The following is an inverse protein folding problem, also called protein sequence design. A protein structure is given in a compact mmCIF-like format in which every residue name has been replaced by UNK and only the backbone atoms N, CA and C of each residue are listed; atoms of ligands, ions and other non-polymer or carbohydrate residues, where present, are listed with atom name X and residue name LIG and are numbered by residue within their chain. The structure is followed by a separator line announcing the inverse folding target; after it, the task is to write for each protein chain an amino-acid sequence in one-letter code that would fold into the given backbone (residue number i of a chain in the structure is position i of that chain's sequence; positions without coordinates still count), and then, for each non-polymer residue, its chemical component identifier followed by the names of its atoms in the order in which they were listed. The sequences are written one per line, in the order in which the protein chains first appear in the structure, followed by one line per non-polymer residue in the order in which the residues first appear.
data_IF_333720797307
#
_entry.id   IF_333720797307
#
_cell.length_a   1.000
_cell.length_b   1.000
_cell.length_c   1.000
_cell.angle_alpha   90.00
_cell.angle_beta   90.00
_cell.angle_gamma   90.00
#
_symmetry.space_group_name_H-M   'P 1'
#
loop_
_entity.id
_entity.type
_entity.pdbx_description
1 polymer ?
#
# COMPACT_ATOMS: atom_id res chain seq x y z
N UNK A 1 19.48 10.88 -17.80
CA UNK A 1 17.94 10.93 -17.23
C UNK A 1 16.86 9.68 -17.47
N UNK A 2 16.80 8.11 -17.00
CA UNK A 2 16.14 7.29 -17.08
C UNK A 2 14.81 8.09 -17.11
N UNK A 3 13.82 8.31 -18.09
CA UNK A 3 12.50 8.85 -18.44
C UNK A 3 11.66 6.87 -17.95
N UNK A 4 11.65 6.87 -16.41
CA UNK A 4 10.53 5.41 -16.58
C UNK A 4 9.33 5.81 -17.37
N UNK A 5 9.05 4.53 -18.00
CA UNK A 5 7.85 4.65 -18.59
C UNK A 5 7.08 3.93 -17.54
N UNK A 6 5.74 4.97 -17.46
CA UNK A 6 4.56 4.78 -17.10
C UNK A 6 4.00 5.36 -16.24
N UNK A 7 2.58 5.19 -15.51
CA UNK A 7 1.60 6.26 -15.07
C UNK A 7 1.36 6.07 -14.09
N UNK A 8 1.48 7.16 -12.77
CA UNK A 8 1.31 7.03 -11.36
C UNK A 8 -0.14 6.53 -10.77
N UNK A 9 -0.19 5.85 -9.92
CA UNK A 9 -1.65 5.37 -9.83
C UNK A 9 -2.66 5.82 -8.71
N UNK A 10 -1.96 7.22 -8.38
CA UNK A 10 -2.33 7.95 -7.60
C UNK A 10 -1.98 9.48 -8.22
N UNK A 11 -2.56 9.83 -9.36
CA UNK A 11 -1.94 11.14 -9.39
C UNK A 11 -2.81 12.14 -9.12
N UNK A 12 -2.84 12.62 -8.13
CA UNK A 12 -3.86 13.64 -7.52
C UNK A 12 -3.77 14.80 -8.47
N UNK A 13 -2.75 15.16 -9.06
CA UNK A 13 -2.65 16.41 -9.82
C UNK A 13 -3.67 16.65 -11.18
N UNK A 14 -4.31 15.66 -11.67
CA UNK A 14 -5.04 15.18 -12.68
C UNK A 14 -6.58 15.12 -12.22
N UNK A 15 -7.41 15.35 -10.90
CA UNK A 15 -8.22 14.40 -10.43
C UNK A 15 -9.20 15.62 -11.04
N UNK A 16 -9.25 17.24 -10.89
CA UNK A 16 -10.47 17.89 -11.32
C UNK A 16 -10.63 17.52 -13.20
N UNK A 17 -9.22 17.04 -14.07
CA UNK A 17 -9.34 16.24 -15.83
C UNK A 17 -10.14 15.68 -15.58
N UNK A 18 -9.96 14.46 -14.55
CA UNK A 18 -10.62 13.22 -14.21
C UNK A 18 -12.57 13.93 -13.76
N UNK A 19 -12.69 14.56 -13.12
CA UNK A 19 -14.04 14.72 -12.64
C UNK A 19 -14.62 15.51 -14.03
N UNK A 20 -14.23 16.29 -14.93
CA UNK A 20 -14.58 16.95 -16.11
C UNK A 20 -14.47 15.90 -17.00
N UNK A 21 -13.56 14.70 -17.11
CA UNK A 21 -13.72 13.96 -18.44
C UNK A 21 -14.08 12.77 -17.64
N UNK A 22 -15.40 12.15 -17.53
CA UNK A 22 -15.97 10.96 -16.94
C UNK A 22 -15.83 9.65 -17.45
N UNK A 23 -15.73 9.55 -19.13
CA UNK A 23 -15.27 8.86 -20.37
C UNK A 23 -13.54 8.62 -20.05
N UNK A 24 -12.89 9.29 -19.32
CA UNK A 24 -11.40 9.07 -19.24
C UNK A 24 -10.96 8.22 -18.15
N UNK A 25 -10.44 7.35 -17.91
CA UNK A 25 -10.41 6.37 -16.95
C UNK A 25 -9.07 7.14 -16.64
N UNK A 26 -8.58 7.02 -15.20
CA UNK A 26 -7.16 7.35 -14.75
C UNK A 26 -6.96 5.90 -14.50
N UNK A 27 -4.97 6.49 -15.03
CA UNK A 27 -4.53 5.12 -13.97
C UNK A 27 -4.64 4.09 -12.81
N UNK A 28 -5.27 4.73 -11.95
CA UNK A 28 -5.99 3.83 -11.19
C UNK A 28 -6.70 2.84 -11.29
N UNK A 29 -8.09 4.13 -12.24
CA UNK A 29 -9.10 2.90 -12.88
C UNK A 29 -8.74 2.33 -13.58
N UNK A 30 -7.62 2.01 -14.70
CA UNK A 30 -6.92 1.22 -15.83
C UNK A 30 -6.47 -0.10 -15.17
N UNK A 31 -5.73 0.40 -13.80
CA UNK A 31 -5.04 -0.67 -13.43
C UNK A 31 -5.68 -1.99 -12.33
N UNK A 32 -7.11 -1.19 -11.81
CA UNK A 32 -8.19 -1.58 -11.35
C UNK A 32 -9.11 -3.16 -12.20
N UNK A 33 -8.75 -2.43 -13.67
CA UNK A 33 -9.51 -3.50 -14.67
C UNK A 33 -8.29 -4.77 -14.85
N UNK A 34 -7.31 -4.76 -14.65
CA UNK A 34 -6.38 -5.49 -15.16
C UNK A 34 -6.77 -6.67 -14.64
N UNK A 35 -6.32 -7.61 -15.47
CA UNK A 35 -6.40 -9.59 -14.96
C UNK A 35 -5.74 -9.52 -13.45
N UNK A 36 -6.06 -10.32 -12.61
CA UNK A 36 -5.57 -10.64 -11.45
C UNK A 36 -4.28 -11.02 -11.16
N UNK A 37 -4.58 -11.63 -12.17
CA UNK A 37 -2.92 -11.71 -12.26
C UNK A 37 -1.36 -10.89 -12.28
N UNK A 38 -1.86 -9.76 -13.25
CA UNK A 38 -1.45 -8.82 -13.26
C UNK A 38 -0.97 -7.76 -12.19
N UNK A 39 -2.00 -7.39 -11.54
CA UNK A 39 -2.01 -6.96 -10.47
C UNK A 39 -1.14 -7.84 -9.20
N UNK A 40 -1.07 -9.07 -8.80
CA UNK A 40 -0.60 -10.16 -8.25
C UNK A 40 1.02 -10.11 -8.93
N UNK A 41 1.52 -9.79 -9.80
CA UNK A 41 3.15 -9.52 -10.26
C UNK A 41 3.70 -8.18 -9.52
N UNK A 42 2.49 -6.91 -9.35
CA UNK A 42 2.63 -5.79 -8.75
C UNK A 42 2.49 -5.86 -7.46
N UNK A 43 2.01 -6.77 -6.48
CA UNK A 43 2.31 -7.24 -5.06
C UNK A 43 3.48 -7.82 -4.84
N UNK A 44 4.22 -8.83 -5.69
CA UNK A 44 5.66 -9.74 -5.72
C UNK A 44 6.80 -8.14 -6.13
N UNK A 45 6.08 -7.26 -6.92
CA UNK A 45 7.29 -6.19 -6.61
C UNK A 45 7.28 -5.42 -5.31
N UNK A 46 6.35 -5.27 -4.54
CA UNK A 46 5.94 -4.31 -3.43
C UNK A 46 7.05 -5.40 -2.21
N UNK A 47 6.16 -6.55 -2.34
CA UNK A 47 7.35 -7.19 -1.51
C UNK A 47 8.67 -7.81 -1.81
N UNK A 48 8.87 -7.99 -2.96
CA UNK A 48 10.48 -7.63 -3.19
C UNK A 48 10.91 -6.72 -2.67
N UNK A 49 10.55 -5.46 -3.32
CA UNK A 49 11.04 -4.38 -2.69
C UNK A 49 11.15 -3.94 -1.33
N UNK A 50 9.90 -4.30 -0.29
CA UNK A 50 10.29 -3.29 1.10
C UNK A 50 11.08 -4.59 1.82
N UNK A 51 11.15 -5.74 1.32
CA UNK A 51 12.31 -7.08 1.97
C UNK A 51 14.00 -6.43 1.76
N UNK A 52 13.74 -6.06 0.30
CA UNK A 52 15.25 -5.41 0.07
C UNK A 52 15.39 -3.78 1.09
N UNK A 53 14.33 -3.35 1.01
CA UNK A 53 14.35 -1.95 2.11
C UNK A 53 14.96 -2.65 3.60
N UNK A 54 13.79 -3.87 4.23
CA UNK A 54 14.33 -4.28 5.48
C UNK A 54 15.93 -4.98 5.28
N UNK A 55 15.93 -4.79 4.49
CA UNK A 55 17.65 -5.86 4.44
C UNK A 55 19.00 -5.05 4.55
N UNK A 56 18.30 -3.48 3.96
CA UNK A 56 19.27 -2.26 3.85
C UNK A 56 19.25 -1.66 5.23
N UNK A 57 18.53 -2.43 6.19
CA UNK A 57 18.14 -1.56 7.62
C UNK A 57 17.97 -0.09 7.08
N UNK A 58 16.63 -0.35 6.18
CA UNK A 58 15.72 1.14 6.07
C UNK A 58 14.02 0.57 6.55
N UNK A 59 13.38 1.85 6.56
CA UNK A 59 12.17 1.51 6.45
C UNK A 59 11.04 2.62 5.86
N UNK A 60 10.11 1.90 5.21
CA UNK A 60 9.17 2.89 4.38
C UNK A 60 8.68 4.09 5.05
N UNK A 61 8.82 5.00 4.30
CA UNK A 61 7.90 6.20 5.52
C UNK A 61 7.00 6.91 3.98
N UNK A 62 5.83 7.34 3.91
CA UNK A 62 5.25 8.00 2.88
C UNK A 62 4.77 6.89 1.59
N UNK A 63 5.13 5.75 2.17
CA UNK A 63 4.93 5.07 1.03
C UNK A 63 3.06 4.59 0.64
N UNK A 64 2.62 4.36 -0.48
CA UNK A 64 1.47 4.09 -0.76
C UNK A 64 0.95 3.75 -2.28
N UNK A 65 -0.21 3.82 -2.27
CA UNK A 65 -0.44 4.19 -3.90
C UNK A 65 0.23 4.95 -5.06
N UNK A 66 0.99 5.86 -4.41
CA UNK A 66 1.40 7.18 -5.22
C UNK A 66 2.93 6.82 -5.44
N UNK A 67 3.35 5.94 -4.61
CA UNK A 67 4.46 5.28 -4.90
C UNK A 67 4.91 4.41 -5.65
N UNK A 68 3.19 4.11 -6.55
CA UNK A 68 3.55 3.07 -7.64
C UNK A 68 3.32 4.04 -8.86
N UNK A 69 4.16 3.35 -10.35
CA UNK A 69 3.80 3.64 -11.49
C UNK A 69 3.61 2.54 -11.90
N UNK A 70 2.54 2.30 -12.75
CA UNK A 70 2.29 0.83 -13.96
C UNK A 70 2.46 1.35 -15.31
N UNK A 71 3.55 1.04 -16.35
CA UNK A 71 3.61 0.54 -17.41
C UNK A 71 2.83 -0.58 -17.98
N UNK A 72 1.33 -0.07 -18.79
CA UNK A 72 0.56 -0.31 -19.08
C UNK A 72 0.45 -1.43 -20.43
N UNK A 73 1.64 -0.94 -21.38
CA UNK A 73 2.01 -1.81 -22.50
C UNK A 73 3.49 -3.19 -22.05
N UNK A 74 3.58 -2.62 -21.18
CA UNK A 74 5.09 -3.79 -20.71
C UNK A 74 4.42 -4.79 -19.22
N UNK A 75 3.62 -4.70 -18.88
CA UNK A 75 2.83 -5.23 -17.42
C UNK A 75 3.92 -4.61 -16.20
N UNK A 76 4.63 -3.37 -16.64
CA UNK A 76 5.55 -3.17 -15.40
C UNK A 76 4.95 -2.18 -14.47
N UNK A 77 5.47 -3.25 -13.00
CA UNK A 77 5.27 -1.90 -11.84
C UNK A 77 6.72 -1.19 -11.41
N UNK A 78 6.79 0.09 -10.90
CA UNK A 78 7.65 0.69 -10.74
C UNK A 78 7.34 1.47 -9.70
N UNK A 79 8.44 1.40 -8.50
CA UNK A 79 8.40 2.04 -7.49
C UNK A 79 9.07 3.21 -7.29
N UNK A 80 8.93 4.53 -6.92
CA UNK A 80 9.22 5.79 -7.03
C UNK A 80 8.94 6.42 -5.83
N UNK A 81 9.08 7.52 -5.16
CA UNK A 81 9.05 8.55 -4.15
C UNK A 81 9.45 7.94 -2.98
N UNK A 82 10.70 7.81 -3.04
CA UNK A 82 11.39 6.90 -1.75
C UNK A 82 12.04 7.97 -0.68
N UNK A 83 12.33 8.88 -0.89
CA UNK A 83 12.87 10.38 -0.80
C UNK A 83 12.88 10.25 1.16
N UNK A 84 11.61 10.02 1.61
CA UNK A 84 11.57 9.90 2.66
C UNK A 84 12.10 8.68 3.59
N UNK A 85 12.51 7.92 3.22
CA UNK A 85 13.03 6.58 3.73
C UNK A 85 13.90 6.83 4.49
N UNK A 86 13.49 5.98 6.01
CA UNK A 86 14.13 6.28 6.77
C UNK A 86 15.15 5.23 7.00
N UNK A 87 16.61 5.39 7.91
CA UNK A 87 17.25 4.60 8.38
C UNK A 87 17.19 4.07 9.66
N UNK A 88 16.86 2.59 10.32
CA UNK A 88 16.56 2.10 10.98
C UNK A 88 17.22 1.96 12.23
N UNK A 89 17.24 2.64 13.69
CA UNK A 89 16.08 2.79 14.70
C UNK A 89 15.45 4.10 14.20
N UNK A 90 13.81 4.06 13.73
CA UNK A 90 12.99 5.83 13.33
C UNK A 90 12.17 5.49 14.29
N UNK A 91 11.79 6.44 14.92
CA UNK A 91 10.11 7.16 15.48
C UNK A 91 9.50 7.62 14.93
N UNK A 92 8.30 8.06 15.43
CA UNK A 92 7.75 8.92 15.16
C UNK A 92 7.77 10.65 15.58
N UNK A 93 8.76 10.82 14.79
CA UNK A 93 8.88 12.27 15.29
C UNK A 93 8.09 14.04 14.97
N UNK A 94 6.80 13.44 14.13
CA UNK A 94 6.39 14.71 13.95
C UNK A 94 4.40 14.25 14.46
N UNK A 95 4.72 13.32 15.01
CA UNK A 95 3.00 12.74 15.52
C UNK A 95 2.12 12.52 14.49
N UNK A 96 0.95 13.56 14.96
CA UNK A 96 0.09 13.05 13.61
C UNK A 96 0.19 13.72 12.23
N UNK A 97 1.20 14.76 12.09
CA UNK A 97 1.64 15.23 10.95
C UNK A 97 2.70 14.14 10.31
N UNK A 98 3.19 12.68 10.32
CA UNK A 98 4.50 12.35 10.08
C UNK A 98 3.73 12.28 8.30
N UNK A 99 4.75 11.98 7.66
CA UNK A 99 4.27 11.62 6.43
C UNK A 99 3.88 10.43 6.16
N UNK A 100 2.68 10.26 4.64
CA UNK A 100 1.59 8.62 4.82
C UNK A 100 0.41 9.46 4.54
N UNK A 101 0.01 8.70 3.71
CA UNK A 101 -1.43 8.44 3.17
C UNK A 101 -2.33 8.39 4.56
N UNK A 102 -3.35 9.18 4.75
CA UNK A 102 -4.51 9.09 5.63
C UNK A 102 -5.16 8.22 5.57
N UNK A 103 -5.19 7.15 4.22
CA UNK A 103 -6.02 6.23 3.66
C UNK A 103 -5.12 4.96 3.85
N UNK A 104 -4.09 4.99 4.22
CA UNK A 104 -3.74 3.52 4.00
C UNK A 104 -2.18 3.41 5.01
N UNK A 105 -1.82 4.62 5.85
CA UNK A 105 -1.30 4.84 6.88
C UNK A 105 -1.16 3.59 8.48
N UNK A 106 -0.26 3.37 8.78
CA UNK A 106 -0.51 2.63 10.13
C UNK A 106 -1.18 3.38 11.23
N UNK A 107 -1.22 2.74 12.65
CA UNK A 107 -1.77 3.45 13.34
C UNK A 107 -0.28 4.27 14.32
N UNK A 108 0.57 3.50 14.68
CA UNK A 108 1.99 3.83 15.49
C UNK A 108 2.31 5.26 14.43
N UNK A 109 2.05 5.25 13.21
CA UNK A 109 2.79 6.30 12.58
C UNK A 109 1.23 8.03 13.01
N UNK A 110 0.67 7.79 13.84
CA UNK A 110 -0.27 9.13 13.79
C UNK A 110 0.32 9.57 15.44
N UNK A 111 1.20 8.53 16.21
CA UNK A 111 1.34 8.59 17.64
C UNK A 111 2.95 9.10 17.70
N UNK A 112 3.68 10.62 18.63
CA UNK A 112 4.55 10.83 18.48
C UNK A 112 5.34 10.23 19.75
N UNK A 113 6.74 10.13 19.43
CA UNK A 113 7.53 8.75 19.53
C UNK A 113 7.77 7.45 19.62
N UNK A 114 6.55 7.06 19.01
CA UNK A 114 6.30 5.80 18.51
C UNK A 114 7.19 5.62 17.53
N UNK A 115 7.64 3.82 18.04
CA UNK A 115 8.25 3.01 16.86
C UNK A 115 7.68 3.18 15.37
N UNK A 116 9.13 3.26 14.83
CA UNK A 116 8.40 3.08 13.22
C UNK A 116 9.59 1.90 12.52
N UNK A 117 8.57 0.65 12.42
CA UNK A 117 9.50 -0.47 11.88
C UNK A 117 8.94 -1.38 11.04
N UNK A 118 10.09 -2.33 10.86
CA UNK A 118 9.26 -3.12 10.13
C UNK A 118 7.67 -4.08 10.08
N UNK A 119 7.61 -3.61 11.23
CA UNK A 119 5.77 -4.14 10.92
C UNK A 119 4.87 -2.66 10.97
N UNK A 120 5.22 -1.79 11.07
CA UNK A 120 4.24 -0.64 10.27
C UNK A 120 4.56 -1.37 8.96
N UNK A 121 5.94 -1.19 8.08
CA UNK A 121 6.02 -1.64 6.50
C UNK A 121 4.95 -2.91 6.55
N UNK A 122 4.87 -4.05 7.03
CA UNK A 122 4.30 -5.00 6.99
C UNK A 122 2.61 -4.82 6.91
N UNK A 123 1.87 -3.85 7.96
CA UNK A 123 0.87 -2.76 7.97
C UNK A 123 0.56 -2.09 6.50
N UNK A 124 1.05 -1.12 6.30
CA UNK A 124 1.31 -0.56 4.68
C UNK A 124 0.95 -1.39 3.88
N UNK A 125 1.99 -2.18 3.82
CA UNK A 125 1.54 -3.51 2.10
C UNK A 125 0.36 -4.14 2.74
N UNK A 126 0.30 -4.31 3.52
CA UNK A 126 -1.49 -5.42 3.74
C UNK A 126 -2.43 -4.51 3.27
N UNK A 127 -2.49 -3.05 3.82
CA UNK A 127 -3.40 -1.80 3.60
C UNK A 127 -3.25 -1.66 2.09
N UNK A 128 -1.88 -1.70 1.05
CA UNK A 128 -1.92 -1.60 -0.21
C UNK A 128 -2.80 -2.55 -1.09
N UNK A 129 -2.48 -3.82 -0.57
CA UNK A 129 -2.86 -5.12 -0.68
C UNK A 129 -4.74 -5.30 -1.22
N UNK A 130 -4.63 -4.58 0.24
CA UNK A 130 -6.37 -4.68 0.29
C UNK A 130 -6.66 -3.31 -0.81
N UNK A 131 -6.24 -2.23 -0.76
CA UNK A 131 -6.23 -1.29 -1.91
C UNK A 131 -6.74 -1.98 -3.55
N UNK A 132 -5.84 -2.58 -3.46
CA UNK A 132 -5.53 -3.46 -5.05
C UNK A 132 -6.60 -4.42 -5.86
N UNK A 133 -7.15 -5.44 -4.37
CA UNK A 133 -7.89 -6.29 -4.51
C UNK A 133 -9.82 -6.09 -4.35
N UNK A 134 -9.53 -5.01 -2.96
CA UNK A 134 -10.52 -4.53 -2.34
C UNK A 134 -11.42 -3.60 -3.40
N UNK A 135 -12.73 -3.46 -2.91
CA UNK A 135 -13.76 -2.33 -3.79
C UNK A 135 -14.17 -1.09 -2.50
N UNK A 136 -13.94 -0.01 -2.24
CA UNK A 136 -14.11 1.02 -1.21
C UNK A 136 -15.65 1.63 -1.65
N UNK A 137 -16.37 1.91 -0.84
CA UNK A 137 -17.72 3.05 -0.87
C UNK A 137 -16.75 4.39 -0.19
N UNK A 138 -17.46 5.22 -1.30
CA UNK A 138 -16.81 6.82 -0.92
C UNK A 138 -16.99 7.22 0.61
N UNK A 139 -17.97 6.51 1.67
CA UNK A 139 -18.14 6.72 2.62
C UNK A 139 -17.21 5.76 3.59
N UNK A 140 -16.73 4.79 3.12
CA UNK A 140 -15.92 3.98 3.84
C UNK A 140 -14.23 4.98 3.59
N UNK A 141 -14.07 5.41 2.68
CA UNK A 141 -12.96 6.41 2.41
C UNK A 141 -12.92 7.86 3.23
N UNK A 142 -14.10 8.28 3.07
CA UNK A 142 -14.38 9.34 4.20
C UNK A 142 -13.93 9.26 5.45
N UNK A 143 -14.67 8.16 6.27
CA UNK A 143 -14.52 7.63 7.41
C UNK A 143 -13.05 7.30 7.86
N UNK A 144 -12.29 6.88 7.11
CA UNK A 144 -10.57 6.09 7.16
C UNK A 144 -10.22 8.14 7.21
N UNK A 145 -10.66 9.21 6.06
CA UNK A 145 -9.83 10.49 6.45
C UNK A 145 -10.10 11.11 7.54
N UNK A 146 -11.65 10.58 7.95
CA UNK A 146 -12.38 11.42 9.48
C UNK A 146 -11.58 11.00 10.43
N UNK A 147 -11.35 9.79 10.56
CA UNK A 147 -10.69 8.56 11.52
C UNK A 147 -9.05 8.47 11.70
N UNK A 148 -8.27 9.00 10.52
CA UNK A 148 -7.56 8.72 10.61
C UNK A 148 -6.56 7.26 10.97
N UNK A 149 -7.78 6.34 10.33
CA UNK A 149 -7.17 5.38 10.45
C UNK A 149 -8.05 4.29 8.91
N UNK A 150 -6.62 3.27 8.58
CA UNK A 150 -7.30 2.29 7.79
C UNK A 150 -8.41 0.93 8.41
N UNK A 151 -9.32 1.19 6.88
CA UNK A 151 -10.32 -0.03 7.59
C UNK A 151 -10.17 -1.25 6.29
N UNK A 152 -9.97 -2.38 6.52
CA UNK A 152 -10.29 -3.39 5.49
C UNK A 152 -10.99 -3.18 4.47
N UNK A 153 -11.75 -3.92 3.70
CA UNK A 153 -13.23 -3.91 3.01
C UNK A 153 -13.83 -4.81 3.31
N UNK A 154 -14.91 -5.45 3.43
CA UNK A 154 -15.82 -6.17 3.99
C UNK A 154 -15.24 -7.74 2.59
N UNK A 155 -15.61 -8.84 3.10
CA UNK A 155 -14.98 -10.31 2.59
C UNK A 155 -15.83 -10.31 0.99
N UNK A 156 -16.91 -9.71 0.94
CA UNK A 156 -18.07 -9.60 -0.11
C UNK A 156 -17.36 -8.89 -1.13
N UNK A 157 -16.79 -7.88 -0.74
CA UNK A 157 -16.14 -6.49 -1.51
C UNK A 157 -14.48 -6.99 -1.97
N UNK A 158 -13.86 -8.13 -1.37
CA UNK A 158 -12.93 -8.53 -2.04
C UNK A 158 -13.19 -9.61 -3.09
N UNK A 159 -11.80 -8.97 -3.84
CA UNK A 159 -12.13 -10.13 -5.31
C UNK A 159 -10.98 -11.81 -5.32
N UNK A 160 -10.04 -11.93 -4.54
CA UNK A 160 -9.41 -13.09 -3.97
C UNK A 160 -10.11 -14.00 -2.90
N UNK A 161 -9.71 -15.32 -2.83
CA UNK A 161 -9.90 -16.03 -1.76
C UNK A 161 -10.09 -15.76 -0.46
N UNK A 162 -10.94 -16.11 0.77
CA UNK A 162 -10.84 -16.38 2.15
C UNK A 162 -9.40 -16.08 2.58
N UNK A 163 -8.79 -16.93 1.95
CA UNK A 163 -7.37 -17.12 3.01
C UNK A 163 -6.59 -16.35 2.96
N UNK A 164 -6.66 -15.77 1.67
CA UNK A 164 -5.66 -14.31 1.39
C UNK A 164 -6.06 -13.20 2.14
N UNK A 165 -7.45 -13.10 2.28
CA UNK A 165 -8.83 -11.98 3.31
C UNK A 165 -7.74 -12.30 4.76
N UNK A 166 -7.99 -13.59 5.16
CA UNK A 166 -7.65 -13.85 6.47
C UNK A 166 -5.54 -13.07 6.74
N UNK A 167 -4.93 -13.70 5.83
CA UNK A 167 -3.72 -13.25 6.16
C UNK A 167 -3.41 -11.78 5.66
N UNK A 168 -4.35 -11.01 5.33
CA UNK A 168 -3.82 -9.77 5.27
C UNK A 168 -4.35 -8.89 6.32
N UNK A 169 -6.27 -9.87 7.08
CA UNK A 169 -6.09 -9.03 8.06
C UNK A 169 -5.50 -9.20 9.44
N UNK A 170 -4.24 -10.31 9.17
CA UNK A 170 -3.49 -10.23 10.36
C UNK A 170 -2.51 -8.91 10.10
N UNK A 171 -1.86 -9.12 8.77
CA UNK A 171 -1.09 -7.75 7.99
C UNK A 171 -1.72 -6.41 8.85
N UNK A 172 -2.75 -6.20 8.80
CA UNK A 172 -3.41 -4.50 9.08
C UNK A 172 -3.86 -4.60 10.73
N UNK A 173 -3.39 -5.97 11.49
CA UNK A 173 -3.84 -5.81 12.84
C UNK A 173 -3.54 -4.22 13.15
N UNK A 174 -4.12 -3.70 14.54
CA UNK A 174 -4.04 -2.64 14.98
C UNK A 174 -2.51 -2.40 15.93
N UNK A 175 -2.38 -3.49 16.38
CA UNK A 175 -1.10 -3.55 17.52
C UNK A 175 0.00 -4.31 16.59
N UNK A 176 1.29 -3.44 16.49
CA UNK A 176 2.55 -4.33 16.12
C UNK A 176 3.13 -5.15 16.41
N UNK A 177 2.73 -6.21 17.55
CA UNK A 177 2.88 -7.29 18.01
C UNK A 177 1.83 -8.44 17.78
N UNK A 178 0.38 -7.77 17.25
CA UNK A 178 -0.04 -8.79 16.73
C UNK A 178 0.03 -9.38 15.21
N UNK A 179 0.86 -8.48 14.28
CA UNK A 179 1.08 -8.60 12.84
C UNK A 179 1.80 -9.94 12.50
N UNK A 180 2.51 -10.40 11.56
CA UNK A 180 3.73 -10.32 11.63
C UNK A 180 5.14 -9.73 11.41
N UNK A 181 5.98 -10.46 12.01
CA UNK A 181 7.02 -9.23 12.61
C UNK A 181 8.09 -9.14 11.97
N UNK A 182 8.09 -9.47 9.94
CA UNK A 182 8.94 -9.60 9.31
C UNK A 182 7.83 -9.13 7.49
N UNK A 183 8.56 -8.32 7.07
CA UNK A 183 7.92 -8.36 5.55
C UNK A 183 8.03 -9.64 4.88
N UNK A 184 9.30 -10.39 4.95
CA UNK A 184 9.31 -11.90 4.74
C UNK A 184 8.82 -12.84 5.38
N UNK A 185 8.08 -12.75 6.36
CA UNK A 185 7.39 -13.52 7.66
C UNK A 185 5.91 -13.52 6.72
N UNK A 186 5.54 -12.19 6.21
CA UNK A 186 4.31 -11.77 5.63
C UNK A 186 4.16 -12.28 4.09
N UNK A 187 5.03 -12.24 3.38
CA UNK A 187 5.27 -12.63 1.94
C UNK A 187 5.57 -13.85 1.85
N UNK A 188 5.78 -14.92 2.90
CA UNK A 188 6.29 -16.42 2.97
C UNK A 188 4.56 -16.97 3.21
N UNK A 189 3.35 -15.98 3.94
CA UNK A 189 2.25 -16.46 3.90
C UNK A 189 1.81 -15.90 2.63
N UNK A 190 1.92 -15.58 2.45
CA UNK A 190 1.17 -14.82 0.91
C UNK A 190 1.21 -15.64 -0.14
N UNK A 191 2.57 -16.25 -0.39
CA UNK A 191 3.15 -17.09 -1.59
C UNK A 191 2.59 -18.60 -1.23
N UNK A 192 2.38 -18.94 -0.14
CA UNK A 192 1.59 -19.72 0.26
C UNK A 192 0.60 -20.25 -0.44
N UNK A 193 -0.49 -19.33 -0.63
CA UNK A 193 -1.90 -19.19 -1.31
C UNK A 193 -1.60 -19.11 -2.84
N UNK A 194 -0.47 -18.93 -3.17
CA UNK A 194 -0.80 -19.28 -5.01
C UNK A 194 0.47 -19.70 -5.20
N UNK A 195 0.59 -21.03 -4.52
CA UNK A 195 2.30 -22.05 -4.70
C UNK A 195 1.09 -23.05 -5.95
#
# INVERSE_FOLDING_TARGET
MLVHKGECLFDHWNFDFYAENPQIKSPSKKYRDLPVEKRLRSVNVLFSFLNLVAEKNYVGVDFYDGSMMYDFDTDTTTICDIDFFREKTTINDMGENYWGSKRLKAPEEYILNETIDERTNVFTLGAMIFHIFGSFTEEEIKIRYKCRCFLPCSIEQWELDEKAYEVLLKAVALKPEERYQTVKEFQEKWELLYR
#
